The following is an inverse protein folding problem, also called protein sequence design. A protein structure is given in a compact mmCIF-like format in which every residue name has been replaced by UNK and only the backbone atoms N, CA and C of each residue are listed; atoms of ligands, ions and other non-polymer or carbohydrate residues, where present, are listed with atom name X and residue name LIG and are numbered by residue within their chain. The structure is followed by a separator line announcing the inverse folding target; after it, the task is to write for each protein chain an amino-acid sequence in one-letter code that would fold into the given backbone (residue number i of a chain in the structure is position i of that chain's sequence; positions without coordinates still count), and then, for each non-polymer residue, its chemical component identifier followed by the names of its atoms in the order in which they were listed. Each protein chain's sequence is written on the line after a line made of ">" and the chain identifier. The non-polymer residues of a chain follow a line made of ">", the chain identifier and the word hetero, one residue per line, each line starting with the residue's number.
data_IF_145297779870
#
_entry.id   IF_145297779870
#
_cell.length_a   1.000
_cell.length_b   1.000
_cell.length_c   1.000
_cell.angle_alpha   90.00
_cell.angle_beta   90.00
_cell.angle_gamma   90.00
#
_symmetry.space_group_name_H-M   'P 1'
#
loop_
_entity.id
_entity.type
_entity.pdbx_description
1 polymer ?
#
# COMPACT_ATOMS: atom_id res chain seq x y z
N UNK A 1 15.57 -10.02 -3.95
CA UNK A 1 14.42 -9.76 -2.20
C UNK A 1 13.69 -8.20 -2.67
N UNK A 2 12.28 -7.98 -2.29
CA UNK A 2 11.49 -6.45 -2.75
C UNK A 2 11.87 -6.02 -1.28
N UNK A 3 12.47 -4.63 -1.31
CA UNK A 3 12.65 -4.13 -0.12
C UNK A 3 10.96 -3.93 0.68
N UNK A 4 11.61 -3.94 1.78
CA UNK A 4 10.36 -4.40 2.91
C UNK A 4 10.14 -3.18 3.67
N UNK A 5 10.25 -1.86 3.07
CA UNK A 5 10.52 -0.95 3.89
C UNK A 5 9.68 0.41 2.93
N UNK A 6 9.13 1.60 3.47
CA UNK A 6 8.23 2.73 3.32
C UNK A 6 9.52 3.75 2.76
N UNK A 7 10.11 4.11 1.54
CA UNK A 7 10.68 5.28 1.44
C UNK A 7 10.13 6.36 2.57
N UNK A 8 10.58 7.85 3.00
CA UNK A 8 9.93 8.98 3.38
C UNK A 8 9.09 9.72 2.03
N UNK A 9 9.22 9.19 1.37
CA UNK A 9 8.03 9.71 0.48
C UNK A 9 6.85 9.05 0.61
N UNK A 10 6.87 7.73 0.50
CA UNK A 10 5.96 6.73 1.10
C UNK A 10 5.21 7.11 2.51
N UNK A 11 6.26 7.18 3.33
CA UNK A 11 5.75 7.28 5.15
C UNK A 11 4.93 8.84 4.99
N UNK A 12 5.57 9.64 3.94
CA UNK A 12 4.45 11.15 4.01
C UNK A 12 3.13 11.11 3.49
N UNK A 13 3.01 10.48 2.18
CA UNK A 13 1.94 9.63 1.43
C UNK A 13 1.06 9.05 1.76
N UNK A 14 1.19 7.93 2.81
CA UNK A 14 0.19 7.23 3.45
C UNK A 14 0.34 7.60 4.89
N UNK A 15 0.64 8.45 5.53
CA UNK A 15 0.59 8.90 7.07
C UNK A 15 -0.74 8.37 7.50
N UNK A 16 -1.72 8.78 7.11
CA UNK A 16 -3.68 8.81 7.32
C UNK A 16 -3.60 7.50 7.27
N UNK A 17 -3.27 6.72 6.45
CA UNK A 17 -4.00 5.17 6.44
C UNK A 17 -2.92 4.41 7.59
N UNK A 18 -1.68 4.60 7.80
CA UNK A 18 -0.84 4.20 8.52
C UNK A 18 -1.14 4.63 9.69
N UNK A 19 -2.15 5.62 9.74
CA UNK A 19 -2.47 6.10 11.56
C UNK A 19 -3.78 4.69 11.93
N UNK A 20 -4.32 4.68 10.96
CA UNK A 20 -5.20 3.90 11.45
C UNK A 20 -5.02 2.05 12.10
N UNK A 21 -5.73 1.83 12.94
CA UNK A 21 -5.18 0.71 14.01
C UNK A 21 -5.20 -0.66 13.35
N UNK A 22 -6.26 -0.79 11.77
CA UNK A 22 -6.41 -1.94 10.90
C UNK A 22 -5.33 -1.77 9.77
N UNK A 23 -5.01 -0.97 9.77
CA UNK A 23 -3.67 -1.45 8.54
C UNK A 23 -2.06 -1.09 9.21
N UNK A 24 -1.94 0.02 9.84
CA UNK A 24 -0.99 0.50 10.60
C UNK A 24 0.53 0.31 9.22
N UNK A 25 1.94 0.74 10.22
CA UNK A 25 2.82 0.19 9.10
C UNK A 25 3.24 -0.81 8.69
N UNK A 26 2.90 -2.02 9.36
CA UNK A 26 2.61 -3.44 8.37
C UNK A 26 1.76 -3.96 7.75
N UNK A 27 0.49 -3.26 7.79
CA UNK A 27 -0.48 -3.28 6.54
C UNK A 27 0.26 -2.60 5.21
N UNK A 28 0.42 -1.74 5.29
CA UNK A 28 0.95 -0.63 4.17
C UNK A 28 1.86 -1.14 3.77
N UNK A 29 3.13 -1.82 4.37
CA UNK A 29 4.20 -2.36 3.71
C UNK A 29 3.27 -3.81 3.24
N UNK A 30 2.73 -4.84 3.20
CA UNK A 30 1.89 -5.85 3.01
C UNK A 30 1.52 -5.44 1.28
N UNK A 31 0.67 -4.50 1.39
CA UNK A 31 0.47 -3.58 0.31
C UNK A 31 1.20 -3.39 -0.48
N UNK A 32 2.13 -2.64 -0.21
CA UNK A 32 3.09 -1.98 -1.19
C UNK A 32 4.02 -3.67 -2.00
N UNK A 33 3.93 -4.38 -1.07
CA UNK A 33 4.67 -5.95 -1.24
C UNK A 33 3.94 -6.56 -2.78
N UNK A 34 2.26 -6.70 -2.50
CA UNK A 34 1.26 -7.24 -3.23
C UNK A 34 0.98 -6.61 -4.36
N UNK A 35 0.59 -7.55 -5.23
CA UNK A 35 0.08 -7.55 -6.71
C UNK A 35 -1.15 -7.92 -7.23
N UNK A 36 -1.99 -6.87 -7.55
CA UNK A 36 -3.43 -7.57 -8.01
C UNK A 36 -3.67 -7.27 -9.64
N UNK A 37 -4.08 -7.73 -10.62
CA UNK A 37 -4.45 -7.89 -11.56
C UNK A 37 -6.29 -7.65 -11.60
N UNK A 38 -5.94 -7.36 -12.16
CA UNK A 38 -7.83 -6.21 -12.80
C UNK A 38 -8.18 -6.15 -14.87
N UNK A 39 -9.00 -7.50 -14.63
CA UNK A 39 -9.56 -7.83 -15.75
C UNK A 39 -10.51 -6.94 -16.24
N UNK A 40 -10.22 -5.84 -17.58
CA UNK A 40 -11.39 -5.16 -18.09
C UNK A 40 -11.10 -3.83 -17.11
N UNK A 41 -11.37 -2.99 -17.88
CA UNK A 41 -10.89 -1.34 -17.47
C UNK A 41 -11.88 -0.70 -18.23
N UNK A 42 -13.14 -1.33 -18.05
CA UNK A 42 -14.47 0.02 -18.05
C UNK A 42 -14.75 0.37 -17.06
N UNK A 43 -16.37 0.73 -17.08
CA UNK A 43 -16.69 1.54 -15.42
C UNK A 43 -16.52 1.13 -14.21
N UNK A 44 -16.33 0.15 -14.30
CA UNK A 44 -15.55 -0.43 -12.69
C UNK A 44 -14.52 -0.82 -12.23
N UNK A 45 -13.98 -1.44 -13.49
CA UNK A 45 -12.42 -1.64 -13.60
C UNK A 45 -11.10 -0.30 -12.78
#
# INVERSE_FOLDING_TARGET
>A
MKDNQLSPREIRRYKRHIMLPEIGLEGQQKLKNTSVAVIGAGGLG
#
